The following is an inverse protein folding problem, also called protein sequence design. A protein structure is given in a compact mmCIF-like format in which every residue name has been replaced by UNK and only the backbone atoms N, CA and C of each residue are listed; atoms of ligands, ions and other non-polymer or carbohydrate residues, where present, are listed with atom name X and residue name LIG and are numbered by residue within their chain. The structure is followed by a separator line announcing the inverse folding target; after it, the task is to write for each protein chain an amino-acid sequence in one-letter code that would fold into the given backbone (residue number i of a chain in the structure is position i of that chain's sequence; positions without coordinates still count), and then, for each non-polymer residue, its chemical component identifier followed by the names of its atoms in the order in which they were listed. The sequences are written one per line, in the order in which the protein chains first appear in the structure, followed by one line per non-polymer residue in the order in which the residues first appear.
data_IF_806056911840
#
_entry.id   IF_806056911840
#
_cell.length_a   1.000
_cell.length_b   1.000
_cell.length_c   1.000
_cell.angle_alpha   90.00
_cell.angle_beta   90.00
_cell.angle_gamma   90.00
#
_symmetry.space_group_name_H-M   'P 1'
#
loop_
_entity.id
_entity.type
_entity.pdbx_description
1 polymer ?
#
# COMPACT_ATOMS: atom_id res chain seq x y z
N UNK A 1 -9.03 8.93 4.12
CA UNK A 1 -9.79 7.75 4.09
C UNK A 1 -10.37 7.80 2.54
N UNK A 2 -11.01 8.82 2.09
CA UNK A 2 -12.12 8.91 0.95
C UNK A 2 -11.19 9.13 -0.61
N UNK A 3 -9.61 8.54 -0.61
CA UNK A 3 -9.27 7.85 -1.54
C UNK A 3 -9.51 6.20 -1.95
N UNK A 4 -9.80 5.28 -0.87
CA UNK A 4 -10.28 3.82 -1.20
C UNK A 4 -11.35 4.09 -2.08
N UNK A 5 -12.21 5.39 -1.89
CA UNK A 5 -13.47 4.72 -2.67
C UNK A 5 -13.37 5.42 -4.27
N UNK A 6 -12.21 6.08 -4.60
CA UNK A 6 -12.25 6.37 -6.00
C UNK A 6 -12.13 4.88 -6.79
N UNK A 7 -12.85 4.14 -6.81
CA UNK A 7 -13.29 3.24 -7.94
C UNK A 7 -14.23 3.03 -8.98
N UNK A 8 -14.22 1.85 -9.64
CA UNK A 8 -15.17 1.88 -11.00
C UNK A 8 -16.43 1.49 -10.35
N UNK A 9 -16.56 1.29 -9.51
CA UNK A 9 -18.15 0.33 -8.71
C UNK A 9 -19.59 1.36 -8.93
N UNK A 10 -20.38 1.22 -9.43
CA UNK A 10 -21.12 2.03 -9.78
C UNK A 10 -23.02 0.90 -8.95
N UNK A 11 -22.60 -0.15 -8.51
CA UNK A 11 -23.47 -1.00 -8.56
C UNK A 11 -24.46 -0.96 -7.19
N UNK A 12 -24.39 -0.15 -6.62
CA UNK A 12 -25.73 0.12 -5.39
C UNK A 12 -25.43 1.97 -5.52
N UNK A 13 -26.61 1.93 -4.83
CA UNK A 13 -26.87 3.80 -4.51
C UNK A 13 -25.64 4.31 -3.71
N UNK A 14 -24.75 3.88 -2.60
CA UNK A 14 -23.58 4.28 -2.24
C UNK A 14 -22.46 3.97 -2.89
N UNK A 15 -22.72 3.49 -3.79
CA UNK A 15 -21.18 3.56 -4.67
C UNK A 15 -20.94 4.75 -5.78
N UNK A 16 -22.59 4.98 -6.03
CA UNK A 16 -22.78 6.14 -6.89
C UNK A 16 -22.63 7.41 -6.21
N UNK A 17 -23.01 7.56 -5.18
CA UNK A 17 -22.84 8.85 -4.43
C UNK A 17 -21.80 8.62 -4.09
N UNK A 18 -21.14 8.12 -3.25
CA UNK A 18 -19.69 7.94 -2.75
C UNK A 18 -18.55 8.19 -3.62
N UNK A 19 -18.34 7.95 -5.31
CA UNK A 19 -17.40 8.15 -6.36
C UNK A 19 -18.37 9.35 -7.25
N UNK A 20 -19.63 10.30 -7.02
CA UNK A 20 -19.93 11.07 -7.45
C UNK A 20 -19.15 12.49 -7.35
N UNK A 21 -18.59 12.39 -6.15
CA UNK A 21 -17.66 13.39 -5.87
C UNK A 21 -16.71 13.20 -5.37
N UNK A 22 -15.53 13.50 -4.95
CA UNK A 22 -14.22 13.27 -3.68
C UNK A 22 -13.86 14.88 -3.49
N UNK A 23 -13.01 14.49 -2.25
CA UNK A 23 -12.86 16.11 -1.87
C UNK A 23 -11.95 16.78 -2.77
N UNK A 24 -11.32 18.21 -2.41
CA UNK A 24 -10.39 18.76 -2.95
C UNK A 24 -8.70 18.03 -2.49
N UNK A 25 -8.57 17.70 -1.42
CA UNK A 25 -7.46 16.77 -1.18
C UNK A 25 -6.88 15.47 -1.87
N UNK A 26 -7.97 14.68 -2.43
CA UNK A 26 -8.05 13.79 -3.33
C UNK A 26 -7.63 13.57 -4.75
N UNK A 27 -8.33 14.86 -5.49
CA UNK A 27 -8.19 15.11 -6.53
C UNK A 27 -7.04 15.67 -6.93
N UNK A 28 -6.97 16.89 -5.89
CA UNK A 28 -5.49 17.32 -6.51
C UNK A 28 -4.42 16.35 -6.15
N UNK A 29 -4.26 15.57 -5.26
CA UNK A 29 -3.08 14.46 -5.70
C UNK A 29 -3.04 13.27 -6.11
N UNK A 30 -4.55 13.10 -7.12
CA UNK A 30 -4.61 12.48 -7.84
C UNK A 30 -3.84 12.92 -9.34
N UNK A 31 -4.58 14.10 -9.23
CA UNK A 31 -3.86 15.26 -10.75
C UNK A 31 -2.81 15.19 -10.41
N UNK A 32 -1.85 15.60 -9.50
CA UNK A 32 -0.63 15.21 -9.40
C UNK A 32 0.44 13.90 -9.70
N UNK A 33 -0.71 13.28 -9.31
CA UNK A 33 0.18 11.49 -9.32
C UNK A 33 -0.13 11.09 -10.67
N UNK A 34 -1.00 11.56 -11.20
CA UNK A 34 -0.83 11.25 -12.78
C UNK A 34 -0.10 11.51 -13.80
N UNK A 35 0.76 12.65 -13.11
CA UNK A 35 2.37 12.93 -13.87
C UNK A 35 3.41 12.98 -12.83
N UNK A 36 3.47 12.41 -11.65
CA UNK A 36 4.97 12.39 -10.96
C UNK A 36 4.44 11.08 -10.15
N UNK A 37 5.47 9.97 -10.03
CA UNK A 37 5.23 8.78 -8.98
C UNK A 37 5.00 9.63 -7.39
N UNK A 38 4.61 9.01 -6.51
CA UNK A 38 4.10 9.55 -5.07
C UNK A 38 5.40 9.71 -4.30
N UNK A 39 6.19 10.34 -3.48
CA UNK A 39 7.42 10.75 -3.20
C UNK A 39 6.89 11.29 -1.34
N UNK A 40 7.73 10.94 -0.71
CA UNK A 40 7.87 11.86 0.61
C UNK A 40 7.49 13.13 0.54
N UNK A 41 7.65 13.28 -0.15
CA UNK A 41 7.58 15.46 -0.68
C UNK A 41 6.03 15.53 -0.89
N UNK A 42 5.07 14.28 -1.00
CA UNK A 42 3.73 15.08 -1.27
C UNK A 42 3.04 14.63 0.61
N UNK A 43 3.70 14.42 1.19
CA UNK A 43 3.24 14.40 2.73
C UNK A 43 4.04 15.80 3.65
N UNK A 44 2.84 15.77 4.78
CA UNK A 44 3.79 16.50 5.92
C UNK A 44 5.26 16.10 5.98
N UNK A 45 5.97 16.20 6.90
CA UNK A 45 6.80 16.12 7.30
C UNK A 45 6.14 15.14 9.06
N UNK A 46 6.48 13.80 9.23
CA UNK A 46 5.97 13.50 10.78
C UNK A 46 6.92 14.02 11.53
N UNK A 47 6.91 14.46 12.81
CA UNK A 47 7.92 14.78 14.02
C UNK A 47 8.70 13.45 13.73
N UNK A 48 10.12 13.99 14.11
CA UNK A 48 11.55 12.55 14.13
C UNK A 48 11.39 12.06 13.01
N UNK A 49 10.71 12.27 11.82
CA UNK A 49 11.17 11.34 10.80
C UNK A 49 10.50 9.92 10.75
N UNK A 50 9.46 9.54 11.78
CA UNK A 50 9.46 7.93 12.13
C UNK A 50 8.44 8.00 10.82
N UNK A 51 8.20 6.65 10.51
CA UNK A 51 7.57 5.98 9.75
C UNK A 51 5.86 6.70 10.11
N UNK A 52 5.21 7.08 9.53
CA UNK A 52 3.94 7.50 9.25
C UNK A 52 2.67 7.24 8.49
N UNK A 53 1.59 7.33 8.01
CA UNK A 53 0.65 7.91 7.26
C UNK A 53 1.52 8.45 5.82
N UNK A 54 2.91 8.18 5.27
CA UNK A 54 3.36 8.64 4.50
C UNK A 54 2.99 7.83 3.23
N UNK A 55 4.19 8.31 1.70
CA UNK A 55 3.80 7.47 0.66
C UNK A 55 3.79 6.11 0.90
N UNK A 56 4.25 5.09 1.95
CA UNK A 56 4.41 3.85 2.62
C UNK A 56 2.85 3.49 2.32
N UNK A 57 1.57 4.37 2.66
CA UNK A 57 0.53 3.45 2.84
C UNK A 57 -0.38 3.77 1.22
N UNK A 58 0.06 4.96 0.91
CA UNK A 58 -0.54 5.39 -0.60
C UNK A 58 -0.13 4.89 -1.61
N UNK A 59 0.96 4.35 -1.67
CA UNK A 59 1.61 3.10 -2.94
C UNK A 59 0.88 2.17 -3.14
N UNK A 60 0.71 1.32 -2.09
CA UNK A 60 -0.38 0.24 -2.19
C UNK A 60 -1.34 0.29 -2.45
N UNK A 61 -2.38 1.22 -1.75
CA UNK A 61 -3.28 1.06 -1.94
C UNK A 61 -3.89 2.18 -3.85
N UNK A 62 -3.22 3.02 -4.21
CA UNK A 62 -3.00 3.60 -5.80
C UNK A 62 -2.65 2.24 -6.40
N UNK A 63 -1.83 1.36 -6.13
CA UNK A 63 -1.70 0.05 -7.07
C UNK A 63 -2.26 -0.95 -7.14
N UNK A 64 -2.94 -1.09 -6.00
CA UNK A 64 -4.50 -1.63 -5.96
C UNK A 64 -5.62 -1.68 -6.19
N UNK A 65 -5.68 -0.25 -6.40
CA UNK A 65 -6.73 0.53 -7.48
C UNK A 65 -6.64 0.73 -8.79
N UNK A 66 -5.72 0.41 -8.80
CA UNK A 66 -4.68 0.70 -10.55
C UNK A 66 -4.83 2.25 -11.06
N UNK A 67 -4.66 3.10 -10.31
CA UNK A 67 -4.48 4.36 -9.95
C UNK A 67 -2.45 5.04 -10.29
N UNK A 68 -1.91 3.88 -10.20
CA UNK A 68 -0.60 4.48 -10.20
C UNK A 68 0.15 4.12 -12.00
N UNK A 69 0.53 4.62 -12.12
CA UNK A 69 1.56 4.56 -13.29
C UNK A 69 2.19 3.50 -13.72
N UNK A 70 2.13 2.69 -14.46
CA UNK A 70 3.19 1.59 -14.75
C UNK A 70 5.06 2.12 -15.05
N UNK A 71 4.48 3.08 -15.92
CA UNK A 71 5.43 3.72 -16.70
C UNK A 71 6.14 5.20 -15.69
N UNK A 72 5.55 5.51 -14.85
CA UNK A 72 5.82 6.45 -14.57
C UNK A 72 6.68 5.48 -13.04
N UNK A 73 6.43 4.34 -12.38
CA UNK A 73 6.85 3.61 -11.79
C UNK A 73 8.36 3.36 -12.28
N UNK A 74 8.35 2.23 -13.56
CA UNK A 74 9.55 2.12 -14.49
C UNK A 74 10.62 2.97 -14.86
N UNK A 75 9.86 4.71 -14.89
CA UNK A 75 11.01 5.57 -14.78
C UNK A 75 11.51 5.53 -13.41
N UNK A 76 10.94 6.18 -12.66
CA UNK A 76 11.53 6.39 -11.03
C UNK A 76 12.40 5.22 -11.08
N UNK A 77 12.15 4.33 -11.11
CA UNK A 77 13.15 2.70 -10.85
C UNK A 77 14.44 3.23 -11.42
N UNK A 78 14.54 3.29 -12.95
CA UNK A 78 14.93 3.61 -13.53
C UNK A 78 16.32 4.84 -13.63
N UNK A 79 16.05 5.41 -12.68
CA UNK A 79 16.73 7.03 -12.12
C UNK A 79 18.10 6.45 -11.47
N UNK A 80 17.71 5.02 -10.51
CA UNK A 80 18.96 4.81 -9.42
C UNK A 80 19.09 2.94 -10.26
N UNK A 81 20.03 2.58 -10.91
CA UNK A 81 20.09 1.25 -11.13
C UNK A 81 20.74 0.66 -10.00
N UNK A 82 21.12 0.85 -9.63
CA UNK A 82 22.20 0.51 -7.27
C UNK A 82 20.18 0.25 -6.89
N UNK A 83 19.70 0.97 -6.31
CA UNK A 83 18.82 1.28 -5.79
C UNK A 83 17.25 -0.20 -6.26
N UNK A 84 17.61 0.48 -7.76
CA UNK A 84 16.66 -0.81 -8.43
C UNK A 84 17.07 -2.45 -7.90
N UNK A 85 18.31 -2.72 -8.24
CA UNK A 85 19.16 -3.96 -8.04
C UNK A 85 18.33 -4.15 -6.57
N UNK A 86 18.81 -3.24 -5.67
CA UNK A 86 18.54 -3.78 -4.29
C UNK A 86 16.78 -4.12 -3.71
N UNK A 87 16.29 -2.92 -4.74
CA UNK A 87 14.60 -3.43 -4.50
C UNK A 87 14.44 -4.89 -4.68
N UNK A 88 14.87 -5.46 -5.64
CA UNK A 88 14.86 -6.74 -6.42
C UNK A 88 15.09 -7.98 -5.58
N UNK A 89 16.65 -7.44 -5.27
CA UNK A 89 17.64 -8.32 -3.62
C UNK A 89 16.50 -8.94 -3.03
N UNK A 90 15.68 -7.42 -2.46
CA UNK A 90 14.99 -7.34 -0.71
C UNK A 90 14.01 -8.05 -1.38
N UNK A 91 13.17 -7.73 -2.79
CA UNK A 91 12.01 -8.05 -2.71
C UNK A 91 12.38 -10.02 -2.55
N UNK A 92 12.69 -10.26 -3.56
CA UNK A 92 13.28 -11.96 -3.62
C UNK A 92 13.60 -12.78 -2.06
N UNK A 93 14.16 -11.97 -1.16
CA UNK A 93 14.56 -12.68 -0.36
C UNK A 93 13.33 -12.46 0.58
N UNK A 94 12.31 -11.17 0.68
CA UNK A 94 11.11 -11.33 1.52
C UNK A 94 10.36 -12.36 0.87
N UNK A 95 10.11 -12.65 -0.04
CA UNK A 95 9.10 -13.77 -0.99
C UNK A 95 9.40 -15.09 -0.16
N UNK A 96 10.67 -15.35 -0.27
CA UNK A 96 11.93 -16.82 0.07
C UNK A 96 11.49 -16.81 1.30
N UNK A 97 11.53 -15.45 2.39
CA UNK A 97 11.74 -15.79 3.66
C UNK A 97 10.15 -15.98 3.88
N UNK A 98 9.07 -15.20 3.70
CA UNK A 98 7.80 -15.56 4.22
C UNK A 98 7.01 -16.65 2.96
N UNK A 99 7.64 -17.22 2.29
CA UNK A 99 6.83 -18.05 2.11
C UNK A 99 7.85 -19.43 3.19
N UNK A 100 8.98 -19.67 2.88
CA UNK A 100 9.00 -20.67 4.32
C UNK A 100 8.87 -20.56 5.57
N UNK A 101 8.43 -19.16 5.85
CA UNK A 101 7.83 -19.15 7.64
C UNK A 101 6.38 -19.42 7.16
N UNK A 102 5.13 -18.62 6.14
CA UNK A 102 4.03 -19.35 5.97
C UNK A 102 3.77 -20.92 6.23
N UNK A 103 4.80 -21.64 5.78
CA UNK A 103 4.79 -23.14 5.78
C UNK A 103 4.89 -23.49 7.15
N UNK A 104 5.67 -22.85 7.99
CA UNK A 104 5.85 -23.00 9.42
C UNK A 104 4.73 -22.56 10.92
N UNK A 105 4.28 -21.67 9.80
CA UNK A 105 3.47 -20.95 11.29
C UNK A 105 2.17 -21.67 11.34
N UNK A 106 1.48 -21.57 12.15
CA UNK A 106 0.55 -22.07 12.86
C UNK A 106 -0.72 -21.27 12.25
N UNK A 107 -1.68 -21.37 11.33
CA UNK A 107 -2.89 -20.85 11.01
C UNK A 107 -3.51 -19.89 12.63
N UNK A 108 -3.94 -18.83 11.97
CA UNK A 108 -4.11 -17.96 12.80
C UNK A 108 -5.30 -18.33 14.09
N UNK A 109 -6.27 -19.11 13.55
CA UNK A 109 -7.22 -19.28 14.66
C UNK A 109 -6.69 -20.54 15.55
N UNK A 110 -5.85 -21.12 15.31
CA UNK A 110 -5.05 -22.73 15.89
C UNK A 110 -4.39 -22.30 16.97
N UNK A 111 -3.08 -20.60 16.49
CA UNK A 111 -2.54 -19.63 17.30
C UNK A 111 -3.10 -19.45 18.62
N UNK A 112 -4.66 -18.60 18.13
CA UNK A 112 -5.89 -18.51 19.12
C UNK A 112 -6.15 -19.47 20.26
N UNK A 113 -6.22 -20.52 19.56
CA UNK A 113 -6.72 -21.53 20.72
C UNK A 113 -6.07 -22.13 21.64
N UNK A 114 -4.61 -22.48 20.92
CA UNK A 114 -3.56 -22.85 22.10
C UNK A 114 -3.37 -22.21 23.22
N UNK A 115 -3.52 -20.65 23.09
CA UNK A 115 -3.29 -19.84 23.98
C UNK A 115 -4.14 -20.00 25.15
N UNK A 116 -5.40 -20.19 25.17
CA UNK A 116 -6.75 -20.56 25.99
C UNK A 116 -6.43 -22.14 26.58
N UNK A 117 -5.78 -22.92 26.03
CA UNK A 117 -5.12 -24.58 26.26
C UNK A 117 -4.39 -24.21 27.47
N UNK A 118 -3.16 -23.32 27.31
CA UNK A 118 -2.37 -22.98 28.35
C UNK A 118 -2.99 -22.26 29.35
N UNK A 119 -4.14 -21.74 29.56
CA UNK A 119 -4.08 -20.76 30.61
C UNK A 119 -4.94 -21.80 31.80
N UNK A 120 -5.74 -23.16 31.30
CA UNK A 120 -6.10 -23.70 31.76
C UNK A 120 -5.66 -25.27 33.37
N UNK A 121 -4.05 -25.09 32.38
CA UNK A 121 -3.20 -25.79 33.30
C UNK A 121 -2.38 -24.97 34.27
#
# INVERSE_FOLDING_TARGET
MRLHYVSERRDTAYWRDVTASHPPVVTERLEKWSRKFPSREDFEPFPLGLAHVQEQLYVPVLNGLGLLSQDLARAEMARDPKLRQRARETHASLVAEYSRAAEKCLPHRAWLESLHKETVA
#
